data_IF_725281647798
#
_entry.id   IF_725281647798
#
_cell.length_a   1.000
_cell.length_b   1.000
_cell.length_c   1.000
_cell.angle_alpha   90.00
_cell.angle_beta   90.00
_cell.angle_gamma   90.00
#
_symmetry.space_group_name_H-M   'P 1'
#
loop_
_entity.id
_entity.type
_entity.pdbx_description
1 polymer ?
#
# COMPACT_ATOMS: atom_id res chain seq x y z
N UNK A 1 1.30 -2.84 3.52
CA UNK A 1 1.86 -2.78 1.92
C UNK A 1 1.89 -4.43 1.81
N UNK A 2 0.49 -4.70 2.17
CA UNK A 2 -0.06 -5.79 1.62
C UNK A 2 0.79 -7.56 1.18
N UNK A 3 0.88 -7.13 -0.37
CA UNK A 3 1.41 -8.35 -0.57
C UNK A 3 3.30 -8.09 -0.69
N UNK A 4 3.74 -7.60 -0.01
CA UNK A 4 5.11 -7.15 0.61
C UNK A 4 5.65 -7.59 1.71
N UNK A 5 4.46 -6.81 2.87
CA UNK A 5 4.37 -7.10 4.40
C UNK A 5 3.88 -8.11 4.69
N UNK A 6 2.57 -8.34 4.26
CA UNK A 6 1.28 -9.37 4.75
C UNK A 6 0.72 -8.99 5.93
N UNK A 7 0.71 -7.63 6.36
CA UNK A 7 0.32 -6.98 7.30
C UNK A 7 -1.08 -6.62 6.81
N UNK A 8 -1.97 -6.30 8.00
CA UNK A 8 -3.52 -5.73 7.44
C UNK A 8 -3.16 -3.95 6.74
N UNK A 9 -4.44 -3.61 6.43
CA UNK A 9 -4.58 -2.37 5.50
C UNK A 9 -4.12 -1.45 6.76
N UNK A 10 -3.34 -0.54 6.57
CA UNK A 10 -2.89 0.74 7.38
C UNK A 10 -4.04 1.99 7.42
N UNK A 11 -4.59 1.77 6.13
CA UNK A 11 -5.57 3.10 5.91
C UNK A 11 -6.81 2.56 4.70
N UNK A 12 -7.76 3.12 5.04
CA UNK A 12 -9.09 2.86 3.93
C UNK A 12 -8.70 3.89 2.79
N UNK A 13 -9.36 3.10 1.54
CA UNK A 13 -8.84 3.91 0.23
C UNK A 13 -10.79 4.24 -0.27
N UNK A 14 -11.07 5.06 -0.50
CA UNK A 14 -12.34 6.05 -1.00
C UNK A 14 -12.07 6.50 -1.93
N UNK A 15 -13.33 6.28 -3.57
CA UNK A 15 -13.36 6.87 -4.88
C UNK A 15 -13.32 8.15 -4.71
N UNK A 16 -13.13 9.39 -4.87
CA UNK A 16 -13.25 10.78 -5.17
C UNK A 16 -14.19 10.77 -6.38
N UNK A 17 -14.64 9.81 -7.37
CA UNK A 17 -15.06 9.77 -8.38
C UNK A 17 -15.07 8.71 -9.20
N UNK A 18 -15.75 8.62 -10.15
CA UNK A 18 -15.69 7.45 -10.84
C UNK A 18 -14.11 6.77 -11.05
N UNK A 19 -14.34 5.29 -11.25
CA UNK A 19 -12.87 5.32 -11.39
C UNK A 19 -13.12 3.61 -11.60
N UNK A 20 -11.87 3.08 -12.39
CA UNK A 20 -11.44 1.78 -12.04
C UNK A 20 -9.98 1.29 -12.01
N UNK A 21 -10.12 0.26 -11.45
CA UNK A 21 -8.76 -0.06 -10.86
C UNK A 21 -8.28 -1.60 -11.36
N UNK A 22 -7.18 -2.10 -11.58
CA UNK A 22 -6.75 -3.49 -11.74
C UNK A 22 -6.54 -3.83 -10.64
N UNK A 23 -6.96 -5.12 -10.41
CA UNK A 23 -6.42 -6.03 -8.72
C UNK A 23 -5.34 -6.56 -9.35
N UNK A 24 -4.19 -6.98 -8.45
CA UNK A 24 -3.35 -8.01 -8.40
C UNK A 24 -3.43 -8.62 -6.95
N UNK A 25 -3.56 -10.14 -7.49
CA UNK A 25 -3.73 -10.19 -5.61
C UNK A 25 -2.48 -11.29 -5.68
N UNK A 26 -2.26 -11.88 -4.30
CA UNK A 26 -1.28 -12.89 -4.04
C UNK A 26 -1.11 -14.40 -4.77
N UNK A 27 -2.18 -15.19 -5.34
CA UNK A 27 -2.27 -15.31 -6.11
C UNK A 27 -2.21 -15.12 -7.65
N UNK A 28 -2.49 -14.18 -8.21
CA UNK A 28 -2.00 -13.51 -9.56
C UNK A 28 -0.85 -13.75 -9.45
N UNK A 29 0.38 -13.52 -8.47
CA UNK A 29 1.78 -13.08 -8.62
C UNK A 29 2.55 -14.71 -8.33
N UNK A 30 1.85 -15.81 -7.66
CA UNK A 30 2.17 -16.95 -7.32
C UNK A 30 1.51 -17.81 -8.73
N UNK A 31 0.87 -17.24 -9.30
CA UNK A 31 0.93 -17.79 -10.85
C UNK A 31 2.07 -17.49 -12.08
N UNK A 32 2.37 -15.96 -11.98
CA UNK A 32 3.39 -15.81 -12.68
C UNK A 32 5.08 -16.37 -12.36
N UNK A 33 4.64 -16.51 -10.51
CA UNK A 33 5.99 -17.58 -10.44
C UNK A 33 6.35 -18.66 -10.51
N UNK A 34 5.51 -19.82 -10.93
CA UNK A 34 5.59 -20.62 -11.73
C UNK A 34 5.60 -20.78 -13.03
N UNK A 35 5.32 -19.48 -13.91
CA UNK A 35 5.16 -19.60 -15.36
C UNK A 35 6.34 -18.76 -15.98
N UNK A 36 7.04 -17.54 -14.68
CA UNK A 36 7.85 -16.88 -15.70
C UNK A 36 8.98 -16.41 -13.81
N UNK A 37 9.79 -16.65 -13.71
CA UNK A 37 10.73 -16.54 -12.23
C UNK A 37 10.88 -15.15 -12.52
N UNK A 38 11.41 -14.98 -14.18
CA UNK A 38 12.38 -13.35 -14.24
C UNK A 38 11.12 -12.36 -14.16
N UNK A 39 10.36 -12.39 -14.97
CA UNK A 39 8.49 -11.30 -14.29
C UNK A 39 8.61 -11.56 -12.99
N UNK A 40 8.04 -12.38 -12.46
CA UNK A 40 7.93 -12.46 -11.39
C UNK A 40 8.82 -11.26 -10.22
N UNK A 41 10.09 -11.73 -10.61
CA UNK A 41 10.91 -11.01 -9.90
C UNK A 41 11.20 -9.67 -9.89
N UNK A 42 10.86 -9.30 -11.38
CA UNK A 42 10.89 -7.95 -12.10
C UNK A 42 9.74 -6.92 -11.17
N UNK A 43 8.62 -7.71 -11.14
CA UNK A 43 7.68 -7.08 -10.42
C UNK A 43 7.81 -7.00 -9.11
N UNK A 44 8.48 -8.03 -8.45
CA UNK A 44 8.71 -7.79 -7.05
C UNK A 44 9.69 -6.45 -6.81
N UNK A 45 10.78 -6.30 -7.68
CA UNK A 45 11.52 -5.61 -7.64
C UNK A 45 11.06 -3.91 -7.81
N UNK A 46 10.01 -3.76 -8.74
CA UNK A 46 9.43 -2.76 -8.94
C UNK A 46 8.55 -2.25 -7.78
N UNK A 47 7.48 -3.17 -6.84
CA UNK A 47 7.40 -3.00 -5.46
C UNK A 47 7.89 -2.75 -5.15
N UNK A 48 8.93 -2.96 -4.61
CA UNK A 48 9.81 -2.88 -3.49
C UNK A 48 10.48 -1.56 -3.75
N UNK A 49 10.72 -0.66 -4.71
CA UNK A 49 11.04 0.95 -5.36
C UNK A 49 10.45 1.08 -4.99
N UNK A 50 8.64 0.94 -5.36
CA UNK A 50 7.91 1.94 -5.23
C UNK A 50 7.53 2.40 -3.34
N UNK A 51 7.41 1.41 -2.92
CA UNK A 51 7.60 0.95 -1.26
C UNK A 51 8.79 1.94 -0.55
N UNK A 52 9.53 1.69 -1.20
CA UNK A 52 10.95 2.49 -0.77
C UNK A 52 10.55 4.15 -0.57
N UNK A 53 10.19 4.62 -2.47
CA UNK A 53 9.69 6.03 -2.61
C UNK A 53 8.81 6.11 -1.92
N UNK A 54 7.91 5.53 -1.71
CA UNK A 54 6.39 6.59 -0.67
C UNK A 54 6.69 6.51 0.92
N UNK A 55 7.67 5.41 1.47
CA UNK A 55 8.50 5.61 2.47
C UNK A 55 9.23 6.84 3.01
N UNK A 56 10.28 7.07 1.71
CA UNK A 56 11.00 8.47 2.04
C UNK A 56 9.88 9.26 1.76
N UNK A 57 9.14 9.68 0.91
CA UNK A 57 7.97 10.65 0.60
C UNK A 57 7.10 10.66 1.90
N UNK A 58 6.62 9.64 3.01
CA UNK A 58 6.29 9.91 4.21
C UNK A 58 7.31 10.36 4.95
N UNK A 59 8.55 10.26 5.37
CA UNK A 59 8.99 10.03 6.13
C UNK A 59 9.93 12.26 6.00
N UNK A 60 9.86 12.52 4.77
CA UNK A 60 9.57 13.80 4.33
C UNK A 60 8.33 14.66 4.99
N UNK A 61 7.52 14.13 4.63
CA UNK A 61 6.00 14.79 4.92
C UNK A 61 5.72 15.14 6.96
N UNK A 62 6.35 13.72 7.40
CA UNK A 62 6.34 13.63 8.97
C UNK A 62 7.38 14.49 9.46
N UNK A 63 8.35 15.01 8.89
CA UNK A 63 9.74 15.65 9.42
C UNK A 63 8.87 17.10 9.16
N UNK A 64 8.06 17.94 8.27
CA UNK A 64 7.11 18.97 7.70
C UNK A 64 6.22 18.66 8.36
N UNK A 65 5.32 17.95 8.61
CA UNK A 65 4.24 18.06 9.43
C UNK A 65 4.26 16.65 10.82
N UNK A 66 4.36 17.24 12.38
CA UNK A 66 4.78 16.27 12.90
C UNK A 66 3.56 15.70 13.13
N UNK A 67 2.99 14.51 13.43
CA UNK A 67 1.85 13.57 13.88
C UNK A 67 0.86 14.45 14.73
N UNK A 68 -0.09 14.74 14.76
CA UNK A 68 -0.91 15.80 15.65
C UNK A 68 -0.97 14.44 16.93
N UNK A 69 -0.94 14.77 18.23
CA UNK A 69 -1.37 13.38 19.02
C UNK A 69 -2.42 12.76 18.99
N UNK A 70 -2.68 12.05 19.81
CA UNK A 70 -3.74 11.06 19.53
C UNK A 70 -4.80 11.80 20.31
N UNK A 71 -4.75 12.67 20.89
CA UNK A 71 -5.74 13.51 22.03
C UNK A 71 -6.72 14.22 20.61
N UNK A 72 -6.32 14.41 19.77
CA UNK A 72 -7.28 14.88 18.91
C UNK A 72 -8.22 14.21 17.92
N UNK A 73 -7.93 12.90 17.82
CA UNK A 73 -8.51 12.06 16.72
C UNK A 73 -9.82 11.09 17.37
N UNK A 74 -10.85 12.38 17.56
CA UNK A 74 -12.02 12.14 17.26
C UNK A 74 -12.70 11.05 16.59
N UNK A 75 -13.30 10.16 16.36
CA UNK A 75 -14.40 9.60 15.83
C UNK A 75 -14.53 9.59 14.22
N UNK A 76 -13.96 7.99 13.42
CA UNK A 76 -14.23 7.57 12.49
C UNK A 76 -14.50 6.22 12.64
N UNK A 77 -15.03 5.98 13.86
CA UNK A 77 -15.41 4.58 14.13
C UNK A 77 -16.82 4.61 14.44
N UNK A 78 -17.91 4.55 13.34
CA UNK A 78 -19.40 3.89 13.16
C UNK A 78 -19.86 3.72 11.36
N UNK A 79 -19.65 2.96 10.82
CA UNK A 79 -20.45 2.41 9.82
C UNK A 79 -20.63 0.99 10.22
N UNK A 80 -21.79 0.20 10.78
CA UNK A 80 -21.72 -0.83 10.50
C UNK A 80 -22.15 -1.48 9.60
#
# INVERSE_FOLDING_TARGET
MALFDYMPRSASAVAKSDCSLIEITSQNLYEIYKKDMEQFALIQMNLGREIARRLRKADELCVKCPLRSDSEIKTFRQCQ
#
